data_IF_737415324669
#
_entry.id   IF_737415324669
#
_cell.length_a   1.000
_cell.length_b   1.000
_cell.length_c   1.000
_cell.angle_alpha   90.00
_cell.angle_beta   90.00
_cell.angle_gamma   90.00
#
_symmetry.space_group_name_H-M   'P 1'
#
loop_
_entity.id
_entity.type
_entity.pdbx_description
1 polymer ?
#
# COMPACT_ATOMS: atom_id res chain seq x y z
N UNK A 1 8.70 -9.53 -38.43
CA UNK A 1 9.23 -9.13 -37.37
C UNK A 1 10.37 -8.01 -37.19
N UNK A 2 9.86 -6.92 -37.78
CA UNK A 2 10.75 -5.59 -37.65
C UNK A 2 9.85 -4.60 -36.76
N UNK A 3 8.60 -4.39 -36.94
CA UNK A 3 7.75 -3.77 -36.27
C UNK A 3 7.79 -3.40 -34.46
N UNK A 4 8.09 -3.72 -34.10
CA UNK A 4 8.46 -3.90 -32.57
C UNK A 4 9.57 -3.20 -31.95
N UNK A 5 10.82 -3.42 -32.71
CA UNK A 5 11.89 -2.36 -32.13
C UNK A 5 11.64 -1.02 -32.63
N UNK A 6 11.31 -0.89 -34.29
CA UNK A 6 10.47 0.20 -34.67
C UNK A 6 10.33 1.67 -33.54
N UNK A 7 9.03 0.34 -33.04
CA UNK A 7 8.14 1.15 -32.53
C UNK A 7 8.38 1.70 -31.14
N UNK A 8 9.33 1.23 -30.49
CA UNK A 8 10.22 1.58 -28.95
C UNK A 8 11.46 2.63 -29.69
N UNK A 9 12.17 2.43 -30.37
CA UNK A 9 13.32 3.69 -30.72
C UNK A 9 12.13 5.04 -31.17
N UNK A 10 11.29 4.46 -32.12
CA UNK A 10 10.55 5.78 -31.73
C UNK A 10 9.63 6.46 -30.67
N UNK A 11 9.56 5.70 -29.72
CA UNK A 11 8.50 6.05 -28.24
C UNK A 11 10.53 6.84 -27.64
N UNK A 12 11.18 6.20 -27.59
CA UNK A 12 12.07 6.55 -26.76
C UNK A 12 13.14 7.87 -27.57
N UNK A 13 12.93 7.86 -28.79
CA UNK A 13 13.16 9.50 -29.80
C UNK A 13 11.80 10.06 -29.14
N UNK A 14 10.81 9.86 -29.23
CA UNK A 14 9.39 11.16 -28.55
C UNK A 14 10.04 11.31 -27.33
N UNK A 15 10.54 10.61 -26.56
CA UNK A 15 10.39 10.89 -24.96
C UNK A 15 12.03 11.89 -24.92
N UNK A 16 12.61 11.74 -25.78
CA UNK A 16 13.74 12.34 -25.32
C UNK A 16 13.77 13.67 -25.95
N UNK A 17 12.81 13.88 -27.51
CA UNK A 17 12.36 15.14 -28.13
C UNK A 17 11.23 16.04 -26.94
N UNK A 18 10.41 15.13 -26.23
CA UNK A 18 9.87 15.85 -24.94
C UNK A 18 10.43 16.90 -23.70
N UNK A 19 11.39 15.69 -23.32
CA UNK A 19 12.68 16.10 -22.52
C UNK A 19 13.55 17.19 -23.14
N UNK A 20 14.12 17.57 -24.27
CA UNK A 20 14.74 18.67 -24.83
C UNK A 20 13.79 19.90 -24.77
N UNK A 21 12.85 20.08 -25.06
CA UNK A 21 11.45 21.02 -25.77
C UNK A 21 10.62 21.93 -24.06
N UNK A 22 11.39 21.19 -22.86
CA UNK A 22 10.82 21.33 -21.55
C UNK A 22 12.10 22.58 -21.24
N UNK A 23 13.01 22.69 -21.92
CA UNK A 23 14.44 23.62 -21.20
C UNK A 23 14.37 24.95 -21.81
N UNK A 24 13.04 25.52 -21.79
CA UNK A 24 12.74 26.95 -21.72
C UNK A 24 11.65 27.64 -21.02
N UNK A 25 12.24 27.20 -19.48
CA UNK A 25 11.09 28.21 -18.32
C UNK A 25 11.68 28.52 -17.18
N UNK A 26 12.23 29.82 -17.37
CA UNK A 26 12.84 30.13 -16.16
C UNK A 26 12.38 30.26 -14.69
N UNK A 27 12.57 29.96 -14.05
CA UNK A 27 12.13 30.50 -12.37
C UNK A 27 10.95 30.57 -11.69
N UNK A 28 9.69 29.55 -11.54
CA UNK A 28 9.20 29.71 -10.37
C UNK A 28 9.67 29.01 -9.05
N UNK A 29 9.88 29.57 -7.83
CA UNK A 29 10.00 29.71 -6.52
C UNK A 29 9.79 28.40 -5.99
N UNK A 30 10.13 27.19 -6.54
CA UNK A 30 9.56 26.00 -5.55
C UNK A 30 10.96 24.97 -5.81
N UNK A 31 12.10 25.09 -5.97
CA UNK A 31 13.77 24.16 -5.83
C UNK A 31 13.41 23.32 -6.93
N UNK A 32 12.62 22.77 -7.35
CA UNK A 32 11.90 21.92 -8.34
C UNK A 32 12.80 22.21 -9.18
N UNK A 33 13.59 20.96 -10.44
CA UNK A 33 13.72 20.73 -11.68
C UNK A 33 12.72 20.76 -12.28
N UNK A 34 12.87 21.08 -14.34
CA UNK A 34 11.44 21.19 -14.65
C UNK A 34 11.03 19.67 -14.58
N UNK A 35 12.15 18.53 -14.89
CA UNK A 35 11.94 17.16 -14.84
C UNK A 35 11.06 16.71 -13.74
N UNK A 36 11.89 17.45 -12.57
CA UNK A 36 11.18 16.58 -11.31
C UNK A 36 9.78 17.65 -11.69
N UNK A 37 9.37 18.62 -11.38
CA UNK A 37 7.50 18.68 -11.93
C UNK A 37 7.12 18.10 -13.26
N UNK A 38 7.82 17.68 -13.79
CA UNK A 38 6.93 16.70 -15.07
C UNK A 38 6.84 15.38 -14.41
N UNK A 39 8.37 14.82 -13.55
CA UNK A 39 7.68 13.42 -12.45
C UNK A 39 6.44 13.60 -11.36
N UNK A 40 6.45 14.62 -11.30
CA UNK A 40 5.13 14.96 -10.49
C UNK A 40 3.84 14.88 -10.81
N UNK A 41 3.51 15.79 -12.19
CA UNK A 41 2.66 15.67 -12.60
C UNK A 41 1.97 14.25 -13.13
N UNK A 42 3.65 13.73 -14.07
CA UNK A 42 2.92 12.10 -14.38
C UNK A 42 2.53 11.41 -13.54
N UNK A 43 3.28 11.39 -11.84
CA UNK A 43 2.43 10.50 -10.64
C UNK A 43 1.51 10.93 -10.50
N UNK A 44 0.58 12.62 -10.70
CA UNK A 44 -0.35 12.72 -10.03
C UNK A 44 -1.65 12.46 -11.32
N UNK A 45 -1.21 12.47 -12.75
CA UNK A 45 -2.23 12.18 -13.58
C UNK A 45 -1.98 10.34 -13.51
N UNK A 46 -1.21 9.40 -13.02
CA UNK A 46 -1.02 8.01 -12.88
C UNK A 46 -1.94 7.86 -11.98
N UNK A 47 -2.07 9.02 -10.19
CA UNK A 47 -2.84 8.51 -9.44
C UNK A 47 -4.11 8.49 -10.18
N UNK A 48 -5.10 9.30 -11.18
CA UNK A 48 -6.28 9.22 -11.53
C UNK A 48 -6.29 7.84 -12.19
N UNK A 49 -5.28 7.30 -13.26
CA UNK A 49 -5.53 6.24 -13.71
C UNK A 49 -5.94 5.13 -13.04
N UNK A 50 -5.01 4.76 -12.04
CA UNK A 50 -5.30 3.56 -10.83
C UNK A 50 -6.44 3.58 -10.10
N UNK A 51 -7.54 4.80 -9.88
CA UNK A 51 -8.43 4.85 -9.43
C UNK A 51 -9.77 4.29 -10.78
N UNK A 52 -9.90 3.84 -11.96
CA UNK A 52 -10.20 3.65 -12.75
C UNK A 52 -10.02 2.41 -13.06
N UNK A 53 -8.91 1.68 -13.08
CA UNK A 53 -8.67 0.69 -13.28
C UNK A 53 -9.33 -0.52 -12.34
N UNK A 54 -9.41 0.27 -10.70
CA UNK A 54 -9.86 -0.20 -9.59
C UNK A 54 -11.62 -0.69 -10.01
N UNK A 55 -11.97 -0.06 -11.24
CA UNK A 55 -13.62 -0.29 -11.04
C UNK A 55 -14.03 -1.29 -12.28
N UNK A 56 -13.30 -1.41 -13.13
CA UNK A 56 -13.80 -2.02 -14.29
C UNK A 56 -12.92 -3.02 -14.63
N UNK A 57 -11.87 -3.28 -13.98
CA UNK A 57 -11.04 -4.70 -13.92
C UNK A 57 -9.88 -4.94 -14.62
N UNK A 58 -8.89 -5.85 -14.08
CA UNK A 58 -7.22 -5.38 -14.77
C UNK A 58 -7.11 -5.80 -16.51
N UNK A 59 -8.12 -6.62 -17.10
CA UNK A 59 -8.77 -6.27 -18.67
C UNK A 59 -8.78 -5.36 -19.54
N UNK A 60 -9.88 -4.81 -18.81
CA UNK A 60 -10.19 -3.08 -19.11
C UNK A 60 -8.95 -2.07 -19.53
N UNK A 61 -8.09 -2.18 -18.51
CA UNK A 61 -6.89 -1.62 -18.15
C UNK A 61 -5.53 -1.87 -19.40
N UNK A 62 -5.80 -3.35 -19.55
CA UNK A 62 -4.63 -3.96 -20.48
C UNK A 62 -5.07 -3.13 -22.04
N UNK A 63 -6.23 -2.86 -22.22
CA UNK A 63 -6.70 -2.67 -23.42
C UNK A 63 -6.99 -0.85 -23.18
N UNK A 64 -6.41 -0.35 -22.23
CA UNK A 64 -6.92 1.44 -22.48
C UNK A 64 -6.40 2.03 -22.70
N UNK A 65 -4.80 1.17 -22.80
CA UNK A 65 -3.56 2.58 -23.72
C UNK A 65 -3.95 2.51 -25.25
N UNK A 66 -4.89 1.63 -26.12
CA UNK A 66 -5.41 1.46 -27.39
C UNK A 66 -6.78 2.37 -27.61
N UNK A 67 -7.22 2.79 -26.50
CA UNK A 67 -8.49 3.63 -27.60
C UNK A 67 -8.17 4.86 -27.41
N UNK A 68 -9.20 5.01 -28.94
CA UNK A 68 -8.43 6.41 -29.16
C UNK A 68 -8.95 7.74 -28.10
N UNK A 69 -7.72 8.61 -28.54
CA UNK A 69 -8.42 9.74 -27.05
C UNK A 69 -8.72 10.90 -28.21
N UNK A 70 -9.72 11.34 -27.87
CA UNK A 70 -9.92 12.57 -28.86
C UNK A 70 -8.86 13.98 -28.51
N UNK A 71 -8.50 14.16 -29.65
CA UNK A 71 -7.24 15.26 -29.77
C UNK A 71 -8.36 16.73 -29.67
N UNK A 72 -7.34 17.94 -28.91
CA UNK A 72 -7.28 19.06 -29.00
C UNK A 72 -7.78 19.99 -27.53
N UNK A 73 -7.01 20.61 -27.44
CA UNK A 73 -6.66 21.85 -27.89
C UNK A 73 -4.99 22.96 -27.65
N UNK A 74 -4.35 22.83 -29.18
CA UNK A 74 -3.47 23.98 -28.77
C UNK A 74 -3.98 25.53 -29.58
N UNK A 75 -3.92 26.32 -28.43
CA UNK A 75 -4.01 27.64 -28.91
C UNK A 75 -2.85 28.40 -28.42
N UNK A 76 -2.33 29.40 -29.28
CA UNK A 76 -0.94 30.44 -29.33
C UNK A 76 -0.32 29.75 -30.03
N UNK A 77 0.53 29.76 -30.84
CA UNK A 77 0.78 31.47 -31.80
C UNK A 77 1.61 31.54 -32.68
N UNK A 78 1.77 32.17 -33.63
CA UNK A 78 2.75 31.68 -34.70
C UNK A 78 3.74 32.91 -34.68
N UNK A 79 5.00 32.68 -34.52
CA UNK A 79 6.16 33.95 -35.51
C UNK A 79 7.41 32.78 -35.47
N UNK A 80 7.88 33.27 -36.90
CA UNK A 80 9.26 32.64 -37.74
C UNK A 80 10.17 33.08 -36.81
N UNK A 81 11.41 32.46 -37.38
CA UNK A 81 12.81 32.38 -37.53
C UNK A 81 13.65 31.68 -36.44
N UNK A 82 15.12 30.99 -36.80
CA UNK A 82 16.13 30.83 -38.20
C UNK A 82 16.11 29.61 -37.78
N UNK A 83 17.08 28.68 -38.71
CA UNK A 83 17.81 27.95 -38.86
C UNK A 83 19.26 27.87 -37.85
N UNK A 84 19.88 27.08 -37.39
CA UNK A 84 21.25 26.35 -37.36
C UNK A 84 21.48 25.23 -36.89
N UNK A 85 21.61 24.16 -37.70
CA UNK A 85 22.30 23.02 -37.73
C UNK A 85 23.59 23.03 -36.90
N UNK A 86 24.11 22.04 -35.74
CA UNK A 86 25.20 21.61 -34.87
C UNK A 86 25.05 20.28 -34.82
N UNK A 87 25.68 19.91 -36.02
CA UNK A 87 26.41 18.39 -35.58
C UNK A 87 27.63 18.68 -34.67
N UNK A 88 27.26 16.91 -33.86
CA UNK A 88 28.05 16.55 -32.70
C UNK A 88 27.98 15.00 -33.05
N UNK A 89 28.63 15.20 -34.26
CA UNK A 89 29.61 13.83 -34.34
C UNK A 89 30.61 14.14 -33.69
N UNK A 90 31.16 13.37 -32.49
CA UNK A 90 32.23 12.88 -31.90
C UNK A 90 31.90 12.50 -30.30
N UNK A 91 32.04 11.13 -29.73
CA UNK A 91 33.31 10.57 -28.99
C UNK A 91 32.75 8.79 -29.16
N UNK A 92 33.47 8.36 -29.23
CA UNK A 92 33.04 6.41 -28.62
C UNK A 92 33.35 6.08 -27.44
N UNK A 93 32.86 4.49 -27.25
CA UNK A 93 32.84 4.07 -26.50
C UNK A 93 33.90 3.38 -25.43
N UNK A 94 34.34 3.95 -24.33
CA UNK A 94 35.68 2.92 -23.21
C UNK A 94 34.61 1.74 -22.69
N UNK A 95 35.47 0.64 -22.81
CA UNK A 95 35.08 -0.53 -22.40
C UNK A 95 35.27 -0.39 -20.47
N UNK A 96 35.01 -1.15 -19.89
CA UNK A 96 35.16 -1.94 -18.62
C UNK A 96 34.30 -2.72 -17.74
N UNK A 97 34.72 -4.00 -18.11
CA UNK A 97 34.85 -5.11 -17.16
C UNK A 97 33.48 -5.42 -16.80
N UNK A 98 33.18 -7.49 -17.41
CA UNK A 98 32.45 -8.47 -16.96
C UNK A 98 32.80 -8.93 -15.63
N UNK A 99 32.11 -9.28 -14.57
CA UNK A 99 31.89 -9.53 -13.46
C UNK A 99 30.75 -10.46 -13.06
N UNK A 100 30.77 -11.47 -13.28
CA UNK A 100 30.09 -12.73 -13.18
C UNK A 100 30.19 -12.81 -12.16
N UNK A 101 28.92 -12.70 -10.78
CA UNK A 101 28.92 -13.12 -9.61
C UNK A 101 27.67 -13.61 -9.48
N UNK A 102 27.11 -15.12 -9.56
CA UNK A 102 25.79 -15.51 -9.40
C UNK A 102 25.88 -15.29 -7.90
N UNK A 103 24.87 -14.40 -6.86
CA UNK A 103 24.72 -14.69 -5.44
C UNK A 103 23.33 -15.74 -5.55
N UNK A 104 23.55 -16.83 -4.64
CA UNK A 104 22.63 -17.14 -4.32
C UNK A 104 21.77 -17.24 -3.25
N UNK A 105 20.17 -16.58 -3.72
CA UNK A 105 19.56 -16.08 -2.68
C UNK A 105 18.42 -17.28 -1.91
N UNK A 106 19.29 -17.77 -1.23
CA UNK A 106 18.91 -18.81 0.40
C UNK A 106 19.78 -18.74 1.09
N UNK A 107 19.50 -17.45 2.08
CA UNK A 107 19.92 -17.18 3.37
C UNK A 107 18.42 -16.60 4.39
N UNK A 108 17.47 -17.48 4.87
CA UNK A 108 16.70 -16.69 6.05
C UNK A 108 17.44 -16.28 6.99
N UNK A 109 17.12 -14.45 6.69
CA UNK A 109 17.18 -14.39 7.80
C UNK A 109 16.92 -14.30 8.81
N UNK A 110 17.59 -14.57 10.37
CA UNK A 110 16.81 -14.62 11.17
C UNK A 110 16.11 -13.75 11.75
N UNK A 111 14.98 -14.44 12.22
CA UNK A 111 13.66 -13.69 12.52
C UNK A 111 13.91 -12.97 14.52
N UNK A 112 14.64 -12.07 14.38
CA UNK A 112 14.85 -11.29 15.21
C UNK A 112 13.75 -11.12 16.52
N UNK A 113 13.03 -11.44 17.41
CA UNK A 113 12.11 -11.27 18.28
C UNK A 113 11.99 -9.57 18.82
N UNK A 114 10.64 -9.51 18.18
CA UNK A 114 9.80 -8.34 18.45
C UNK A 114 9.00 -9.25 19.13
N UNK A 115 9.16 -8.44 20.83
CA UNK A 115 8.31 -8.10 22.13
C UNK A 115 7.46 -6.75 21.61
N UNK A 116 6.05 -6.97 21.31
CA UNK A 116 5.04 -6.12 21.60
C UNK A 116 4.43 -6.42 22.76
N UNK A 117 4.68 -5.78 24.05
CA UNK A 117 3.84 -5.66 25.32
C UNK A 117 2.70 -5.68 24.98
N UNK A 118 1.70 -6.49 25.79
CA UNK A 118 0.66 -6.02 26.08
C UNK A 118 -0.06 -6.18 24.95
N UNK A 119 -1.61 -6.42 25.14
CA UNK A 119 -2.77 -6.01 23.76
C UNK A 119 -2.22 -4.40 23.66
N UNK A 120 -2.83 -3.85 22.60
CA UNK A 120 -3.40 -2.82 22.27
C UNK A 120 -3.92 -2.01 23.56
N UNK A 121 -3.28 -0.96 24.34
CA UNK A 121 -4.08 -0.57 25.99
C UNK A 121 -5.62 -0.01 25.52
N UNK A 122 -6.73 -0.78 25.70
CA UNK A 122 -8.03 -0.79 25.05
C UNK A 122 -8.39 0.32 25.03
N UNK A 123 -8.47 0.65 26.44
CA UNK A 123 -8.76 1.95 26.95
C UNK A 123 -8.27 2.99 26.32
N UNK A 124 -7.05 3.27 26.23
CA UNK A 124 -6.19 4.39 25.51
C UNK A 124 -6.86 4.91 23.97
N UNK A 125 -7.17 3.60 23.20
CA UNK A 125 -7.77 3.71 22.18
C UNK A 125 -9.24 4.25 22.25
N UNK A 126 -9.88 3.37 22.87
CA UNK A 126 -11.65 3.54 22.99
C UNK A 126 -11.85 4.90 23.99
N UNK A 127 -11.00 5.13 24.62
CA UNK A 127 -11.56 6.80 25.85
C UNK A 127 -11.53 7.45 25.06
N UNK A 128 -10.67 8.03 23.95
CA UNK A 128 -10.36 8.97 22.96
C UNK A 128 -12.01 9.09 21.87
N UNK A 129 -12.62 10.34 21.90
CA UNK A 129 -13.50 10.73 21.02
C UNK A 129 -13.04 10.42 19.91
N UNK A 130 -13.86 9.92 18.91
CA UNK A 130 -13.18 9.71 17.66
C UNK A 130 -13.31 10.61 16.97
N UNK A 131 -12.22 11.19 16.34
CA UNK A 131 -12.24 12.73 15.48
C UNK A 131 -13.51 12.59 14.49
N UNK A 132 -13.99 13.64 14.16
CA UNK A 132 -14.45 14.25 13.40
C UNK A 132 -13.85 13.48 12.08
N UNK A 133 -14.32 13.04 11.48
CA UNK A 133 -13.64 12.73 9.79
C UNK A 133 -13.53 14.59 9.40
N UNK A 134 -12.11 14.64 9.39
CA UNK A 134 -12.24 16.16 8.47
C UNK A 134 -12.92 16.18 7.05
N UNK A 135 -13.78 16.85 6.78
CA UNK A 135 -13.94 16.40 5.05
C UNK A 135 -13.30 17.44 4.86
N UNK A 136 -12.35 16.56 4.66
CA UNK A 136 -11.67 17.09 3.15
C UNK A 136 -12.60 17.21 1.71
N UNK A 137 -13.15 18.52 1.44
CA UNK A 137 -13.58 18.82 0.17
C UNK A 137 -12.81 18.32 -0.78
N UNK A 138 -13.01 17.29 -0.63
CA UNK A 138 -12.51 16.77 -2.40
C UNK A 138 -13.71 16.81 -3.20
N UNK A 139 -14.04 17.87 -3.53
CA UNK A 139 -15.04 18.93 -4.08
C UNK A 139 -15.94 17.73 -4.88
N UNK A 140 -17.14 17.15 -4.36
CA UNK A 140 -18.15 16.27 -4.92
C UNK A 140 -17.62 16.08 -6.69
N UNK A 141 -17.03 14.71 -6.39
CA UNK A 141 -16.60 14.07 -7.86
C UNK A 141 -17.83 14.00 -8.98
N UNK A 142 -18.73 14.25 -9.36
CA UNK A 142 -19.36 13.66 -10.28
C UNK A 142 -19.17 13.16 -11.73
N UNK A 143 -19.68 12.24 -11.35
CA UNK A 143 -19.43 11.15 -12.76
C UNK A 143 -20.29 10.79 -13.70
N UNK A 144 -20.87 11.55 -14.52
CA UNK A 144 -21.54 11.09 -15.87
C UNK A 144 -21.21 10.11 -16.59
N UNK A 145 -22.67 9.10 -16.87
CA UNK A 145 -22.13 7.99 -17.09
C UNK A 145 -23.39 8.12 -19.03
N UNK A 146 -23.28 7.84 -20.25
CA UNK A 146 -24.17 7.64 -21.15
C UNK A 146 -23.94 6.15 -21.73
N UNK A 147 -24.87 5.13 -22.30
CA UNK A 147 -24.08 4.40 -23.72
C UNK A 147 -24.73 5.35 -25.05
N UNK A 148 -23.97 5.19 -25.75
CA UNK A 148 -24.35 5.49 -26.81
C UNK A 148 -25.09 4.38 -27.89
N UNK A 149 -25.19 5.16 -29.23
CA UNK A 149 -26.10 4.45 -30.19
C UNK A 149 -25.64 3.11 -30.40
N UNK A 150 -24.22 3.09 -30.37
CA UNK A 150 -23.71 1.48 -30.47
C UNK A 150 -23.26 0.50 -29.49
N UNK A 151 -24.03 0.79 -28.33
CA UNK A 151 -23.79 0.18 -27.18
C UNK A 151 -22.90 0.30 -26.19
N UNK A 152 -21.63 1.70 -26.81
CA UNK A 152 -20.46 1.75 -25.64
C UNK A 152 -21.13 2.69 -24.78
N UNK A 153 -20.65 2.24 -23.81
CA UNK A 153 -20.46 3.16 -22.51
C UNK A 153 -19.42 4.41 -22.51
N UNK A 154 -19.96 5.35 -22.32
CA UNK A 154 -18.71 6.81 -21.99
C UNK A 154 -19.07 7.35 -20.51
N UNK A 155 -18.10 7.94 -19.57
CA UNK A 155 -17.74 8.84 -18.74
C UNK A 155 -17.32 10.08 -18.81
N UNK A 156 -17.36 10.87 -17.73
CA UNK A 156 -17.13 11.95 -17.94
C UNK A 156 -17.27 12.89 -16.43
N UNK A 157 -16.19 13.37 -16.21
CA UNK A 157 -16.47 14.34 -14.69
C UNK A 157 -16.60 16.07 -15.12
N UNK A 158 -17.12 16.08 -16.33
CA UNK A 158 -16.80 17.52 -16.60
C UNK A 158 -19.01 17.57 -16.72
N UNK A 159 -19.06 18.50 -15.59
CA UNK A 159 -20.72 18.93 -15.71
C UNK A 159 -21.38 19.19 -16.95
N UNK A 160 -20.57 20.44 -17.58
CA UNK A 160 -20.59 20.61 -18.92
C UNK A 160 -21.48 19.70 -19.81
N UNK A 161 -20.45 18.32 -19.95
CA UNK A 161 -21.16 17.30 -20.72
C UNK A 161 -22.01 16.51 -20.56
N UNK A 162 -22.35 16.39 -19.13
CA UNK A 162 -23.32 16.16 -18.12
C UNK A 162 -24.63 16.28 -18.61
N UNK A 163 -24.62 17.55 -18.70
CA UNK A 163 -25.68 18.32 -19.02
C UNK A 163 -26.47 18.26 -20.81
N UNK A 164 -25.59 18.24 -21.61
CA UNK A 164 -25.75 17.97 -22.60
C UNK A 164 -26.38 16.47 -23.31
N UNK A 165 -26.54 15.54 -21.72
CA UNK A 165 -26.44 14.45 -22.74
C UNK A 165 -27.97 13.70 -22.45
N UNK A 166 -28.32 14.60 -20.76
CA UNK A 166 -29.48 14.57 -20.19
C UNK A 166 -29.10 13.44 -18.52
N UNK A 167 -27.71 13.04 -18.52
CA UNK A 167 -27.02 11.98 -17.96
C UNK A 167 -27.52 11.69 -16.70
N UNK A 168 -27.76 10.81 -16.22
CA UNK A 168 -28.34 10.22 -15.37
C UNK A 168 -27.08 10.28 -13.82
N UNK A 169 -26.70 10.98 -13.21
CA UNK A 169 -26.53 11.77 -11.97
C UNK A 169 -26.01 10.31 -11.13
N UNK A 170 -24.74 9.37 -11.52
CA UNK A 170 -24.86 8.39 -10.58
C UNK A 170 -24.00 9.42 -9.45
N UNK A 171 -24.38 9.62 -8.12
CA UNK A 171 -23.67 10.35 -7.15
C UNK A 171 -23.14 9.43 -6.53
N UNK A 172 -21.70 9.72 -6.81
CA UNK A 172 -20.91 8.64 -6.16
C UNK A 172 -20.90 8.97 -4.71
N UNK A 173 -20.81 9.00 -3.70
CA UNK A 173 -20.54 9.25 -2.35
C UNK A 173 -18.88 8.48 -2.26
N UNK A 174 -17.56 9.12 -2.27
CA UNK A 174 -16.82 8.49 -2.09
C UNK A 174 -16.65 8.25 -0.12
N UNK A 175 -16.68 6.70 0.37
CA UNK A 175 -16.45 5.91 1.10
C UNK A 175 -15.52 7.51 1.99
N UNK A 176 -16.13 7.68 2.69
CA UNK A 176 -15.62 8.85 4.25
C UNK A 176 -14.50 8.37 4.63
N UNK A 177 -13.51 7.33 4.16
CA UNK A 177 -12.39 7.33 5.06
C UNK A 177 -11.32 8.41 4.91
N UNK A 178 -10.96 8.75 5.76
CA UNK A 178 -9.59 10.10 6.02
C UNK A 178 -8.36 9.55 6.44
N UNK A 179 -7.23 9.59 5.73
CA UNK A 179 -5.95 9.18 6.27
C UNK A 179 -5.00 9.84 5.86
N UNK A 180 -4.44 10.17 7.48
CA UNK A 180 -3.41 11.21 7.71
C UNK A 180 -2.19 10.21 8.37
N UNK A 181 -0.71 11.13 7.57
CA UNK A 181 0.25 10.49 7.73
C UNK A 181 1.33 11.69 8.06
N UNK A 182 1.84 11.19 8.91
CA UNK A 182 3.22 12.49 9.57
C UNK A 182 4.77 11.45 9.67
N UNK A 183 5.86 11.73 9.02
CA UNK A 183 6.85 11.18 9.17
C UNK A 183 7.78 11.40 9.44
N UNK A 184 8.13 11.70 10.84
CA UNK A 184 9.34 12.30 11.74
C UNK A 184 10.56 11.64 11.79
N UNK A 185 12.15 12.13 11.95
CA UNK A 185 13.26 11.60 12.44
C UNK A 185 13.41 12.61 13.55
N UNK A 186 14.18 11.50 14.54
CA UNK A 186 15.21 11.76 15.79
C UNK A 186 16.56 11.52 14.96
N UNK A 187 17.68 12.21 15.47
CA UNK A 187 19.08 11.99 15.20
C UNK A 187 19.50 12.95 14.07
N UNK A 188 20.39 12.00 13.57
CA UNK A 188 20.97 12.06 12.01
C UNK A 188 19.54 12.49 11.13
N UNK A 189 20.32 13.39 9.58
CA UNK A 189 19.69 12.89 8.68
C UNK A 189 18.94 12.07 8.45
N UNK A 190 17.59 11.45 7.86
CA UNK A 190 17.48 9.93 6.92
C UNK A 190 18.36 10.58 5.23
N UNK A 191 18.61 8.91 5.26
CA UNK A 191 18.60 8.84 2.98
C UNK A 191 17.56 9.47 2.65
N UNK A 192 18.58 10.12 1.40
CA UNK A 192 17.79 10.66 0.27
C UNK A 192 16.03 9.92 -0.31
N UNK A 193 15.36 10.57 -0.31
CA UNK A 193 14.23 9.67 -0.96
C UNK A 193 13.50 8.65 0.50
N UNK A 194 14.06 8.00 1.19
CA UNK A 194 13.60 7.01 1.72
C UNK A 194 12.24 7.39 2.47
N UNK A 195 12.45 8.84 3.22
CA UNK A 195 10.56 8.77 3.63
C UNK A 195 9.51 9.08 2.89
N UNK A 196 10.10 9.38 1.88
CA UNK A 196 9.07 9.38 0.67
C UNK A 196 8.76 8.08 0.39
N UNK A 197 9.61 6.96 0.00
CA UNK A 197 9.33 5.37 -0.20
C UNK A 197 8.93 4.98 1.06
N UNK A 198 8.62 5.13 2.27
CA UNK A 198 8.19 5.14 3.59
C UNK A 198 6.60 5.10 3.47
N UNK A 199 6.46 6.80 2.97
CA UNK A 199 5.20 6.75 2.76
C UNK A 199 4.55 7.31 1.81
N UNK A 200 5.18 6.54 0.35
CA UNK A 200 4.55 5.79 -0.29
C UNK A 200 3.76 4.29 -0.34
N UNK A 201 4.55 3.26 0.38
CA UNK A 201 4.09 2.18 1.15
C UNK A 201 2.98 2.43 1.60
N UNK A 202 2.98 3.21 2.86
CA UNK A 202 2.20 3.21 4.04
C UNK A 202 0.78 3.65 3.62
N UNK A 203 0.49 4.66 2.52
CA UNK A 203 -0.63 5.14 1.54
C UNK A 203 -1.03 4.23 0.90
N UNK A 204 0.09 3.01 0.09
CA UNK A 204 -0.76 2.10 -0.26
C UNK A 204 -1.47 1.64 0.15
N UNK A 205 -0.95 1.31 1.61
CA UNK A 205 -0.95 0.12 2.34
C UNK A 205 -2.94 0.64 2.80
N UNK A 206 -2.58 1.77 3.59
CA UNK A 206 -4.16 2.20 3.25
C UNK A 206 -5.08 2.46 2.12
N UNK A 207 -4.77 2.80 1.18
CA UNK A 207 -5.27 2.58 -0.35
C UNK A 207 -5.88 1.11 0.08
N UNK A 208 -5.19 -0.10 -0.09
CA UNK A 208 -6.06 -1.64 0.18
C UNK A 208 -6.69 -1.13 0.86
N UNK A 209 -6.30 -1.05 2.15
CA UNK A 209 -7.41 -1.24 3.10
C UNK A 209 -9.03 -0.68 3.00
N UNK A 210 -9.00 0.02 2.30
CA UNK A 210 -9.85 0.98 1.72
C UNK A 210 -10.98 -0.05 0.63
N UNK A 211 -10.30 -0.61 0.06
CA UNK A 211 -10.91 -1.64 -1.30
C UNK A 211 -11.40 -2.95 -0.30
N UNK A 212 -11.05 -2.72 0.91
CA UNK A 212 -11.88 -3.90 2.01
C UNK A 212 -12.41 -3.40 3.02
N UNK A 213 -12.86 -2.29 3.27
CA UNK A 213 -13.61 -1.61 4.31
C UNK A 213 -15.18 -1.57 3.76
N UNK A 214 -16.13 -1.55 4.50
CA UNK A 214 -17.77 -0.66 4.54
C UNK A 214 -17.40 0.91 3.94
N UNK A 215 -18.36 1.25 3.24
CA UNK A 215 -18.62 3.00 3.06
C UNK A 215 -18.64 3.81 3.45
N UNK A 216 -19.21 3.36 4.78
CA UNK A 216 -19.48 4.57 5.84
C UNK A 216 -19.15 3.57 7.60
N UNK A 217 -19.10 4.87 8.44
CA UNK A 217 -18.97 3.96 9.71
C UNK A 217 -16.94 4.20 10.14
N UNK A 218 -16.45 4.19 9.19
CA UNK A 218 -15.16 3.98 9.15
C UNK A 218 -14.62 5.72 10.22
N UNK A 219 -13.76 5.10 10.98
CA UNK A 219 -12.82 6.04 11.57
C UNK A 219 -12.07 6.61 11.21
N UNK A 220 -11.36 7.99 11.23
CA UNK A 220 -10.31 8.31 10.43
C UNK A 220 -8.81 7.94 10.68
N UNK A 221 -8.39 7.70 10.29
CA UNK A 221 -7.15 7.19 10.82
C UNK A 221 -5.80 8.59 10.37
N UNK A 222 -5.10 8.18 11.53
CA UNK A 222 -3.66 9.56 11.39
C UNK A 222 -2.52 8.42 11.88
N UNK A 223 -1.54 8.23 11.17
CA UNK A 223 0.15 7.36 11.69
C UNK A 223 0.72 8.71 11.45
N UNK A 224 1.26 8.68 12.87
CA UNK A 224 2.67 8.81 13.49
C UNK A 224 3.82 8.29 13.62
N UNK A 225 4.89 8.26 12.27
CA UNK A 225 5.91 7.28 12.54
C UNK A 225 6.76 8.20 12.90
N UNK A 226 8.03 7.68 13.54
CA UNK A 226 8.73 8.37 14.22
C UNK A 226 10.26 7.54 13.71
N UNK A 227 11.19 7.72 12.67
CA UNK A 227 12.42 7.31 12.23
C UNK A 227 13.80 7.74 13.22
N UNK A 228 14.38 6.70 14.36
CA UNK A 228 15.74 6.83 15.05
C UNK A 228 16.39 6.55 13.98
N UNK A 229 17.47 7.34 13.71
CA UNK A 229 18.79 7.13 12.79
C UNK A 229 19.82 6.30 13.80
N UNK A 230 19.91 6.56 15.36
CA UNK A 230 20.66 5.76 15.95
C UNK A 230 20.15 5.24 17.43
N UNK A 231 20.88 4.17 17.79
CA UNK A 231 20.68 3.52 18.91
C UNK A 231 20.51 4.19 19.72
N UNK A 232 21.01 5.37 20.53
CA UNK A 232 20.49 6.17 21.58
C UNK A 232 19.06 6.86 21.33
N UNK A 233 18.78 7.64 20.04
CA UNK A 233 18.07 8.44 19.81
C UNK A 233 16.44 7.19 20.04
N UNK A 234 16.59 5.97 19.30
CA UNK A 234 15.64 4.93 19.95
C UNK A 234 15.51 4.71 21.10
N UNK A 235 16.44 4.24 21.98
CA UNK A 235 16.40 3.68 23.18
C UNK A 235 15.82 5.22 24.32
N UNK A 236 16.30 6.32 23.88
CA UNK A 236 15.28 7.70 24.47
C UNK A 236 13.69 7.25 24.00
N UNK A 237 13.53 7.10 23.19
CA UNK A 237 11.99 6.89 22.62
C UNK A 237 11.29 6.01 23.52
N UNK A 238 12.28 4.73 23.54
CA UNK A 238 11.58 3.32 24.38
C UNK A 238 11.77 3.89 25.52
N UNK A 239 12.74 4.02 26.26
CA UNK A 239 12.85 4.30 27.89
C UNK A 239 11.47 5.83 28.23
N UNK A 240 10.95 6.97 26.93
CA UNK A 240 9.99 7.69 27.42
C UNK A 240 8.68 7.21 26.91
N UNK A 241 8.36 6.27 26.05
CA UNK A 241 6.97 6.35 25.76
C UNK A 241 6.54 4.50 26.15
N UNK A 242 7.48 3.61 25.80
CA UNK A 242 7.88 1.90 26.21
C UNK A 242 8.24 1.57 26.72
N UNK A 243 8.56 2.01 28.32
CA UNK A 243 9.97 1.63 29.29
C UNK A 243 9.78 0.06 29.46
N UNK A 244 8.57 -0.61 29.43
CA UNK A 244 8.10 -2.25 29.73
C UNK A 244 8.70 -3.26 28.59
N UNK A 245 8.78 -2.02 27.89
CA UNK A 245 8.71 -2.98 26.31
C UNK A 245 10.27 -3.59 26.26
N UNK A 246 10.60 -4.66 26.02
CA UNK A 246 11.89 -5.55 25.64
C UNK A 246 12.96 -4.78 24.49
N UNK A 247 13.58 -5.32 24.48
CA UNK A 247 14.60 -4.76 23.14
C UNK A 247 13.83 -5.34 21.63
N UNK A 248 13.63 -4.51 20.87
CA UNK A 248 12.99 -4.42 19.60
C UNK A 248 13.75 -3.51 18.58
N UNK A 249 13.12 -3.43 17.17
CA UNK A 249 13.25 -2.58 16.20
C UNK A 249 12.22 -1.37 16.07
N UNK A 250 11.04 -1.77 16.28
CA UNK A 250 9.99 -1.00 16.23
C UNK A 250 8.93 -0.99 17.22
N UNK A 251 8.49 -0.02 17.71
CA UNK A 251 7.44 -0.02 18.45
C UNK A 251 6.15 0.44 17.98
N UNK A 252 4.94 0.10 18.63
CA UNK A 252 3.77 0.78 18.55
C UNK A 252 3.01 1.11 19.63
N UNK A 253 2.97 2.75 20.35
CA UNK A 253 2.10 2.64 21.93
C UNK A 253 0.56 3.93 20.82
N UNK A 254 -0.37 3.10 21.84
CA UNK A 254 -1.39 3.12 21.42
C UNK A 254 -1.99 4.54 21.55
N UNK A 255 -1.92 4.52 23.12
CA UNK A 255 -1.69 5.90 23.84
C UNK A 255 -1.55 7.08 23.53
N UNK A 256 -0.54 6.95 22.62
CA UNK A 256 0.50 7.99 22.36
C UNK A 256 -0.28 8.22 20.49
N UNK A 257 -0.64 7.17 20.21
CA UNK A 257 -0.85 6.98 18.81
C UNK A 257 1.12 6.90 18.00
N UNK A 258 1.62 6.61 18.59
CA UNK A 258 2.87 7.14 18.25
C UNK A 258 3.59 5.69 17.83
N UNK A 259 3.94 5.25 16.73
CA UNK A 259 5.21 4.33 16.11
C UNK A 259 6.89 4.36 16.06
N UNK A 260 7.52 4.38 16.70
CA UNK A 260 8.77 4.35 16.37
C UNK A 260 9.52 3.27 15.90
N UNK A 261 10.56 3.43 14.28
CA UNK A 261 11.55 2.38 14.48
C UNK A 261 12.76 3.04 14.26
N UNK A 262 13.86 1.63 15.05
CA UNK A 262 15.19 2.21 14.80
C UNK A 262 15.72 1.97 13.06
N UNK A 263 16.29 2.79 12.42
CA UNK A 263 16.99 3.07 10.79
C UNK A 263 18.03 1.85 10.92
N UNK A 264 18.37 0.94 11.21
CA UNK A 264 19.87 0.03 11.40
C UNK A 264 20.01 -0.03 9.77
N UNK A 265 19.29 -0.21 8.65
CA UNK A 265 18.98 -0.43 7.64
C UNK A 265 17.88 -0.01 6.47
N UNK A 266 18.20 0.51 5.56
CA UNK A 266 16.53 0.58 4.70
C UNK A 266 15.95 -0.22 4.65
N UNK A 267 16.63 -1.48 4.02
CA UNK A 267 15.84 -2.30 3.92
C UNK A 267 14.83 -3.01 5.37
N UNK A 268 15.66 -3.40 6.71
CA UNK A 268 14.93 -3.47 7.65
C UNK A 268 13.68 -2.21 7.88
N UNK A 269 14.46 -1.16 8.24
CA UNK A 269 13.33 0.16 8.69
C UNK A 269 12.37 0.04 7.36
N UNK A 270 12.59 -0.07 6.59
CA UNK A 270 10.99 -0.11 5.49
C UNK A 270 10.04 -0.69 6.09
N UNK A 271 10.82 -2.11 6.50
CA UNK A 271 9.67 -3.42 6.71
C UNK A 271 9.09 -3.10 7.65
N UNK A 272 10.02 -2.82 8.74
CA UNK A 272 9.30 -2.40 10.56
C UNK A 272 8.32 -1.14 10.55
N UNK A 273 9.29 0.00 9.49
CA UNK A 273 7.54 1.56 9.50
C UNK A 273 6.88 0.89 8.78
N UNK A 274 6.40 -0.10 7.90
CA UNK A 274 5.30 -1.07 7.34
C UNK A 274 4.65 -1.31 8.58
N UNK A 275 5.56 -2.21 9.28
CA UNK A 275 4.66 -2.85 10.32
C UNK A 275 4.28 -2.52 11.46
N UNK A 276 4.74 -1.42 11.94
CA UNK A 276 3.93 -0.85 13.13
C UNK A 276 3.33 0.16 12.47
N UNK A 277 3.21 0.81 11.22
CA UNK A 277 2.35 1.78 10.75
C UNK A 277 0.63 0.75 10.09
N UNK A 278 1.19 -0.31 10.17
CA UNK A 278 0.09 -1.08 10.03
C UNK A 278 -0.76 -1.29 11.65
N UNK A 279 -0.35 -1.12 12.61
CA UNK A 279 -0.58 -1.68 14.02
C UNK A 279 -1.44 -0.41 14.39
N UNK A 280 -0.77 0.83 13.61
CA UNK A 280 -1.17 2.54 13.88
C UNK A 280 -2.95 2.41 13.13
N UNK A 281 -3.19 1.39 11.88
CA UNK A 281 -3.86 1.58 11.00
C UNK A 281 -5.28 0.76 11.57
N UNK A 282 -5.15 -0.55 11.84
CA UNK A 282 -5.35 -1.57 12.62
C UNK A 282 -6.31 -1.01 14.18
N UNK A 283 -5.49 -0.10 14.88
CA UNK A 283 -5.84 0.25 16.15
C UNK A 283 -6.64 1.59 15.99
N UNK A 284 -6.66 2.55 14.55
CA UNK A 284 -7.37 3.92 13.99
C UNK A 284 -8.78 3.13 14.03
N UNK A 285 -8.91 2.06 12.43
CA UNK A 285 -9.94 1.61 12.03
C UNK A 285 -10.77 0.80 13.43
N UNK A 286 -10.01 0.07 13.86
CA UNK A 286 -11.14 -1.24 14.55
C UNK A 286 -10.63 -1.04 16.34
N UNK A 287 -10.05 -0.27 16.68
CA UNK A 287 -9.88 -0.62 18.24
C UNK A 287 -9.02 -1.85 18.18
N UNK A 288 -9.17 -2.26 19.54
CA UNK A 288 -8.82 -3.25 19.74
C UNK A 288 -9.31 -5.07 19.06
N UNK A 289 -8.13 -5.51 18.64
CA UNK A 289 -8.27 -6.83 17.54
C UNK A 289 -7.73 -7.59 18.21
N UNK A 290 -8.43 -8.91 17.77
CA UNK A 290 -7.56 -9.96 17.90
C UNK A 290 -6.45 -10.06 17.32
N UNK A 291 -4.98 -10.73 17.79
CA UNK A 291 -3.83 -10.81 18.34
C UNK A 291 -3.32 -11.12 16.56
N UNK A 292 -3.86 -12.40 16.27
CA UNK A 292 -3.61 -12.97 15.11
C UNK A 292 -4.05 -11.97 13.74
N UNK A 293 -4.94 -11.35 13.80
CA UNK A 293 -5.39 -10.51 13.10
C UNK A 293 -4.80 -9.47 12.93
N UNK A 294 -3.59 -8.67 14.11
CA UNK A 294 -3.20 -7.66 14.20
C UNK A 294 -2.00 -7.99 13.57
N UNK A 295 -1.31 -8.99 13.70
CA UNK A 295 0.36 -9.42 13.44
C UNK A 295 0.17 -9.85 12.23
N UNK A 296 -0.71 -10.40 11.73
CA UNK A 296 -0.71 -11.08 10.22
C UNK A 296 -1.14 -9.83 9.38
N UNK A 297 -2.26 -9.19 9.29
CA UNK A 297 -2.12 -7.91 8.59
C UNK A 297 -0.78 -7.11 8.70
N UNK A 298 0.54 -6.89 9.82
CA UNK A 298 1.34 -5.98 10.46
C UNK A 298 2.36 -7.51 9.09
N UNK A 299 2.29 -8.34 9.31
CA UNK A 299 3.30 -9.29 8.48
C UNK A 299 2.87 -9.35 7.50
N UNK A 300 1.75 -9.21 6.72
CA UNK A 300 1.54 -9.23 5.66
C UNK A 300 2.04 -8.07 4.28
N UNK A 301 1.73 -6.47 5.17
CA UNK A 301 2.02 -5.77 4.38
C UNK A 301 3.52 -5.25 4.29
N UNK A 302 4.02 -5.89 5.59
CA UNK A 302 5.68 -5.62 5.78
C UNK A 302 6.34 -5.99 4.13
N UNK A 303 5.37 -6.99 3.75
CA UNK A 303 6.12 -7.31 2.23
C UNK A 303 6.30 -6.40 1.03
N UNK A 304 5.03 -5.30 1.52
CA UNK A 304 4.69 -4.37 0.27
C UNK A 304 6.11 -4.10 -0.52
N UNK A 305 5.71 -3.97 -2.33
CA UNK A 305 7.11 -3.94 -2.36
C UNK A 305 6.43 -2.92 -4.05
N UNK A 306 6.80 -1.27 -3.78
CA UNK A 306 6.46 -0.48 -4.32
C UNK A 306 7.23 -0.51 -5.92
N UNK A 307 6.23 -0.10 -7.29
CA UNK A 307 6.79 -0.02 -8.72
C UNK A 307 6.04 1.05 -9.03
N UNK A 308 6.10 2.16 -9.06
CA UNK A 308 5.76 3.71 -8.61
C UNK A 308 4.39 3.42 -8.49
N UNK A 309 3.44 3.45 -8.63
CA UNK A 309 1.92 3.46 -8.28
C UNK A 309 1.60 2.28 -7.70
N UNK A 310 2.11 0.93 -8.16
CA UNK A 310 1.78 -0.60 -8.59
C UNK A 310 2.30 -0.51 -7.04
N UNK A 311 1.59 -2.09 -6.56
CA UNK A 311 2.72 -2.09 -5.12
C UNK A 311 2.21 -3.86 -5.54
N UNK A 312 3.32 -4.57 -5.11
CA UNK A 312 3.22 -6.16 -4.88
C UNK A 312 3.49 -6.85 -3.71
N UNK A 313 2.75 -7.82 -3.19
CA UNK A 313 2.84 -8.25 -1.97
C UNK A 313 3.28 -9.78 -2.69
N UNK A 314 4.37 -10.44 -2.31
CA UNK A 314 5.04 -11.71 -2.73
C UNK A 314 4.64 -12.41 -1.61
N UNK A 315 4.14 -13.91 -1.79
CA UNK A 315 4.12 -14.51 -0.61
C UNK A 315 5.23 -15.36 -0.18
N UNK A 316 5.16 -16.03 1.13
CA UNK A 316 6.61 -16.41 1.77
C UNK A 316 6.25 -18.58 1.26
N UNK A 317 7.25 -19.03 1.01
CA UNK A 317 7.59 -20.40 1.10
C UNK A 317 6.41 -20.92 2.05
N UNK A 318 5.44 -20.83 2.25
CA UNK A 318 4.39 -21.25 3.18
C UNK A 318 4.91 -22.91 3.62
N UNK A 319 4.84 -23.94 2.93
CA UNK A 319 5.02 -25.03 2.61
C UNK A 319 6.47 -25.48 3.57
N UNK A 320 7.54 -24.98 3.24
CA UNK A 320 9.14 -24.80 3.46
C UNK A 320 8.59 -24.12 5.73
N UNK A 321 7.75 -22.75 5.40
CA UNK A 321 8.01 -22.48 6.77
C UNK A 321 7.31 -23.57 7.61
N UNK A 322 6.48 -24.14 7.26
CA UNK A 322 5.52 -24.71 8.50
C UNK A 322 6.12 -26.58 8.00
N UNK A 323 7.14 -26.84 7.59
CA UNK A 323 7.35 -28.33 7.66
C UNK A 323 7.33 -29.12 8.62
N UNK A 324 6.76 -30.23 8.63
CA UNK A 324 6.32 -31.11 9.77
C UNK A 324 6.09 -29.91 11.24
N UNK A 325 5.25 -28.86 11.52
CA UNK A 325 4.50 -28.06 11.93
C UNK A 325 3.22 -28.22 11.73
N UNK A 326 2.31 -28.62 13.18
CA UNK A 326 0.61 -28.13 12.98
C UNK A 326 0.26 -27.02 12.69
N UNK A 327 -0.39 -26.96 12.00
CA UNK A 327 -1.27 -25.28 12.02
C UNK A 327 -3.12 -25.75 12.25
N UNK A 328 -3.01 -24.91 12.82
CA UNK A 328 -4.73 -24.57 13.66
C UNK A 328 -5.38 -23.56 13.83
N UNK A 329 -6.50 -23.06 13.17
CA UNK A 329 -7.54 -21.91 13.65
C UNK A 329 -7.07 -22.25 14.89
N UNK A 330 -7.81 -23.49 15.37
CA UNK A 330 -8.45 -23.12 16.81
C UNK A 330 -6.69 -22.92 18.07
N UNK A 331 -5.66 -23.43 18.06
CA UNK A 331 -4.24 -22.88 18.41
C UNK A 331 -4.15 -21.31 18.11
N UNK A 332 -4.79 -20.97 16.98
CA UNK A 332 -4.26 -19.84 16.76
C UNK A 332 -5.11 -18.49 17.21
N UNK A 333 -7.13 -19.04 16.97
CA UNK A 333 -7.50 -18.34 17.76
C UNK A 333 -7.58 -18.22 19.75
N UNK A 334 -6.89 -19.34 20.16
CA UNK A 334 -7.40 -19.54 21.61
C UNK A 334 -6.32 -19.16 22.33
N UNK A 335 -5.07 -19.07 21.40
CA UNK A 335 -3.42 -18.51 21.96
C UNK A 335 -3.63 -17.31 23.11
N UNK A 336 -3.28 -18.10 24.65
CA UNK A 336 -3.27 -16.42 25.80
C UNK A 336 -2.07 -15.44 25.17
N UNK A 337 -2.07 -14.79 25.89
CA UNK A 337 -0.27 -13.86 26.18
C UNK A 337 1.12 -14.57 26.46
N UNK A 338 0.19 -15.64 27.33
CA UNK A 338 1.64 -16.29 27.93
C UNK A 338 2.48 -17.08 26.59
N UNK A 339 1.43 -17.79 25.44
CA UNK A 339 1.81 -18.16 24.74
C UNK A 339 2.43 -17.26 23.60
N UNK A 340 2.25 -16.04 23.35
CA UNK A 340 2.96 -15.33 22.40
C UNK A 340 3.83 -14.86 22.83
N UNK A 341 3.78 -14.40 24.22
CA UNK A 341 5.11 -14.44 24.86
C UNK A 341 6.36 -15.68 24.84
N UNK A 342 5.75 -16.67 24.20
CA UNK A 342 6.70 -17.80 25.23
C UNK A 342 7.14 -18.37 23.52
N UNK A 343 7.93 -19.39 23.47
CA UNK A 343 8.26 -20.34 22.65
C UNK A 343 7.61 -20.80 21.16
N UNK A 344 6.54 -20.35 21.31
CA UNK A 344 5.30 -20.50 20.10
C UNK A 344 5.29 -19.15 19.42
N UNK A 345 6.06 -17.86 19.49
CA UNK A 345 5.38 -16.86 19.54
C UNK A 345 6.29 -16.75 17.42
N UNK A 346 7.31 -17.01 17.47
CA UNK A 346 7.46 -17.47 15.43
C UNK A 346 6.43 -17.98 14.93
N UNK A 347 6.11 -19.35 15.62
CA UNK A 347 4.84 -20.03 14.91
C UNK A 347 3.60 -19.28 14.70
N UNK A 348 3.19 -18.78 16.08
CA UNK A 348 2.17 -18.28 15.76
C UNK A 348 1.57 -17.05 14.67
N UNK A 349 3.02 -16.27 14.94
CA UNK A 349 3.04 -14.69 13.81
C UNK A 349 3.06 -15.63 12.43
N UNK A 350 3.95 -16.51 11.97
CA UNK A 350 3.79 -17.41 10.53
C UNK A 350 2.45 -17.76 10.47
N UNK A 351 1.72 -18.64 11.23
CA UNK A 351 0.38 -18.93 11.59
C UNK A 351 -0.66 -17.07 11.22
N UNK A 352 -0.64 -16.58 11.65
CA UNK A 352 -1.38 -15.08 11.40
C UNK A 352 -1.14 -14.71 9.90
N UNK A 353 0.37 -14.41 9.74
CA UNK A 353 0.65 -14.00 8.22
C UNK A 353 0.29 -15.10 7.01
N UNK A 354 0.20 -16.05 7.20
CA UNK A 354 -0.57 -17.35 6.41
C UNK A 354 -1.65 -17.41 6.22
N UNK A 355 -2.76 -17.50 6.94
CA UNK A 355 -4.10 -16.92 7.39
C UNK A 355 -4.46 -15.72 6.75
N UNK A 356 -4.08 -14.46 7.04
CA UNK A 356 -3.71 -13.47 6.34
C UNK A 356 -3.88 -13.23 5.01
N UNK A 357 -2.50 -14.01 4.83
CA UNK A 357 -2.50 -13.85 2.67
C UNK A 357 -3.78 -14.88 2.34
N UNK A 358 -3.85 -16.38 2.94
CA UNK A 358 -4.85 -17.07 2.24
C UNK A 358 -5.81 -16.04 2.18
N UNK A 359 -6.70 -15.17 2.97
CA UNK A 359 -8.09 -14.32 2.82
C UNK A 359 -8.00 -13.20 1.97
N UNK A 360 -6.93 -12.73 1.84
CA UNK A 360 -6.35 -11.52 1.17
C UNK A 360 -6.64 -12.44 -0.71
N UNK A 361 -5.90 -13.37 -0.61
CA UNK A 361 -5.25 -13.94 -1.88
C UNK A 361 -6.60 -14.83 -2.62
N UNK A 362 -7.66 -15.77 -2.16
CA UNK A 362 -8.54 -16.44 -2.34
C UNK A 362 -9.57 -15.78 -2.94
N UNK A 363 -10.50 -16.23 -3.57
CA UNK A 363 -11.86 -15.55 -4.02
C UNK A 363 -12.97 -15.70 -2.70
N UNK A 364 -12.97 -16.56 -1.91
CA UNK A 364 -13.62 -17.10 -0.58
C UNK A 364 -13.34 -16.26 0.36
N UNK A 365 -11.64 -16.13 0.58
CA UNK A 365 -11.32 -15.72 1.58
C UNK A 365 -11.34 -13.69 1.13
N UNK A 366 -11.57 -13.46 0.29
CA UNK A 366 -11.71 -11.92 0.36
C UNK A 366 -13.17 -11.33 0.54
N UNK A 367 -14.20 -12.37 0.49
CA UNK A 367 -15.26 -11.95 0.70
C UNK A 367 -15.51 -12.39 1.93
N UNK A 368 -14.84 -13.12 2.89
CA UNK A 368 -14.42 -13.47 4.71
C UNK A 368 -13.49 -12.22 4.91
N UNK A 369 -12.77 -12.03 4.26
CA UNK A 369 -11.97 -10.91 4.78
C UNK A 369 -13.12 -9.41 4.83
N UNK A 370 -13.54 -9.18 3.71
CA UNK A 370 -14.42 -7.80 3.80
C UNK A 370 -15.04 -7.83 5.11
N UNK A 371 -15.93 -9.20 5.27
CA UNK A 371 -17.31 -9.45 6.02
C UNK A 371 -16.45 -9.04 7.58
N UNK A 372 -15.35 -9.68 7.68
CA UNK A 372 -14.32 -9.85 8.76
C UNK A 372 -14.25 -8.34 9.25
N UNK A 373 -13.03 -7.44 8.62
CA UNK A 373 -12.88 -6.17 8.22
C UNK A 373 -14.74 -4.98 8.43
N UNK A 374 -15.76 -5.17 8.12
CA UNK A 374 -16.94 -4.48 7.95
C UNK A 374 -17.75 -4.58 9.42
N UNK A 375 -17.30 -5.95 10.09
CA UNK A 375 -17.93 -6.32 11.36
C UNK A 375 -16.75 -5.65 12.28
N UNK A 376 -15.46 -5.47 12.64
CA UNK A 376 -14.60 -4.88 13.19
C UNK A 376 -14.38 -3.33 13.40
N UNK A 377 -15.28 -3.05 12.29
CA UNK A 377 -15.73 -1.52 12.14
C UNK A 377 -16.47 -1.28 12.57
N UNK A 378 -17.86 -1.97 12.72
CA UNK A 378 -19.10 -2.00 13.24
C UNK A 378 -19.11 -1.93 14.94
N UNK A 379 -18.07 -3.09 15.43
CA UNK A 379 -18.22 -3.13 16.78
C UNK A 379 -16.65 -2.71 16.95
N UNK A 380 -16.43 -1.74 16.89
CA UNK A 380 -15.07 -0.89 17.42
C UNK A 380 -15.29 -0.47 18.53
N UNK A 381 -14.04 -0.91 19.41
CA UNK A 381 -14.45 -0.59 20.79
C UNK A 381 -15.24 -1.36 21.24
N UNK A 382 -15.86 -2.11 20.79
CA UNK A 382 -16.84 -3.52 22.10
C UNK A 382 -16.25 -4.87 21.54
N UNK A 383 -16.73 -5.40 22.27
CA UNK A 383 -16.46 -7.44 22.09
C UNK A 383 -17.01 -7.70 20.43
N UNK A 384 -16.08 -8.02 20.09
CA UNK A 384 -16.52 -8.75 18.63
C UNK A 384 -16.44 -10.47 18.91
N UNK A 385 -17.33 -10.63 18.21
CA UNK A 385 -17.58 -12.46 17.69
C UNK A 385 -17.10 -12.62 16.20
N UNK A 386 -15.99 -12.27 16.10
CA UNK A 386 -15.04 -12.30 14.98
C UNK A 386 -15.03 -13.82 14.31
N UNK A 387 -15.17 -14.53 15.02
CA UNK A 387 -15.04 -16.29 14.79
C UNK A 387 -16.58 -16.87 14.31
N UNK A 388 -17.94 -15.91 14.99
CA UNK A 388 -18.75 -16.50 14.07
C UNK A 388 -19.29 -15.70 12.91
N UNK A 389 -18.31 -14.61 12.48
CA UNK A 389 -18.26 -14.07 11.42
C UNK A 389 -16.93 -14.73 10.16
N UNK A 390 -15.76 -15.52 10.61
CA UNK A 390 -14.74 -16.38 10.38
C UNK A 390 -16.07 -17.30 9.76
N UNK A 391 -17.06 -17.87 10.24
CA UNK A 391 -17.93 -19.37 9.96
C UNK A 391 -18.70 -18.97 9.06
N UNK A 392 -18.60 -17.70 8.69
CA UNK A 392 -19.46 -17.41 7.62
C UNK A 392 -19.01 -17.85 6.16
N UNK A 393 -17.49 -17.89 6.10
CA UNK A 393 -16.49 -18.66 5.21
C UNK A 393 -17.37 -20.04 4.29
N UNK A 394 -17.47 -19.99 2.93
CA UNK A 394 -17.88 -21.10 2.50
C UNK A 394 -17.71 -22.28 2.63
N UNK A 395 -18.81 -22.90 3.65
CA UNK A 395 -18.60 -24.48 4.06
C UNK A 395 -17.77 -24.52 5.44
N UNK A 396 -18.14 -22.77 5.86
CA UNK A 396 -18.45 -22.81 7.18
C UNK A 396 -16.36 -23.10 7.48
N UNK A 397 -16.00 -22.82 9.21
CA UNK A 397 -14.87 -22.69 9.85
C UNK A 397 -13.90 -24.07 9.45
N UNK A 398 -14.41 -25.35 9.70
CA UNK A 398 -13.86 -26.72 8.96
C UNK A 398 -13.01 -26.59 7.93
N UNK A 399 -14.30 -25.93 6.65
CA UNK A 399 -13.76 -25.74 5.24
C UNK A 399 -12.84 -24.51 4.99
N UNK A 400 -12.75 -23.52 6.12
CA UNK A 400 -11.73 -22.88 6.13
C UNK A 400 -10.09 -23.09 6.74
N UNK A 401 -10.30 -24.00 7.80
CA UNK A 401 -9.22 -24.36 7.79
C UNK A 401 -8.11 -25.53 6.41
N UNK A 402 -9.01 -26.51 6.15
CA UNK A 402 -9.05 -26.99 5.19
C UNK A 402 -8.53 -26.96 3.76
N UNK A 403 -9.20 -25.60 3.46
CA UNK A 403 -8.89 -24.59 2.18
C UNK A 403 -7.35 -24.47 2.17
N UNK A 404 -7.40 -23.57 3.56
CA UNK A 404 -6.40 -22.62 3.81
C UNK A 404 -5.07 -23.73 4.11
N UNK A 405 -4.92 -25.07 5.06
CA UNK A 405 -3.52 -26.19 4.93
C UNK A 405 -3.50 -26.37 3.71
N UNK A 406 -4.52 -26.53 2.62
CA UNK A 406 -4.40 -27.47 0.86
C UNK A 406 -3.22 -25.83 0.40
N UNK A 407 -4.34 -24.69 0.54
CA UNK A 407 -3.57 -24.32 -0.19
C UNK A 407 -1.69 -23.76 -0.16
N UNK A 408 -1.10 -23.86 1.28
CA UNK A 408 -0.15 -23.57 1.52
C UNK A 408 0.96 -25.03 0.99
N UNK A 409 0.21 -26.23 1.14
CA UNK A 409 0.81 -27.41 1.06
C UNK A 409 0.57 -27.69 -0.27
N UNK A 410 -0.40 -27.25 -1.09
CA UNK A 410 -0.49 -27.58 -2.68
C UNK A 410 0.81 -25.87 -3.68
N UNK A 411 0.95 -25.67 -2.43
CA UNK A 411 2.01 -24.45 -3.23
C UNK A 411 0.95 -23.45 -4.38
N UNK A 412 0.00 -22.77 -4.16
CA UNK A 412 -1.17 -22.20 -4.52
C UNK A 412 -0.85 -20.56 -4.01
N UNK A 413 0.11 -20.16 -3.16
CA UNK A 413 0.19 -19.03 -3.05
C UNK A 413 1.07 -18.02 -4.12
N UNK A 414 0.45 -16.91 -4.29
CA UNK A 414 0.89 -15.88 -5.34
C UNK A 414 1.45 -15.06 -4.95
N UNK A 415 2.27 -13.98 -5.89
CA UNK A 415 2.51 -12.81 -5.80
C UNK A 415 1.17 -11.67 -5.78
N UNK A 416 0.54 -11.26 -4.73
CA UNK A 416 -0.65 -10.34 -4.82
C UNK A 416 -0.23 -8.60 -5.61
N UNK A 417 -0.89 -8.48 -6.80
CA UNK A 417 -0.43 -6.98 -7.25
C UNK A 417 -1.61 -5.83 -6.99
N UNK A 418 -1.62 -4.98 -6.67
CA UNK A 418 -2.19 -3.63 -6.36
C UNK A 418 -2.14 -2.42 -7.24
#
# INVERSE_FOLDING_TARGET
METRLSRYILLLILLVAIGLLVHEEKNSGSGLTPSQKAVELFLANRYKAGLFCREKGWDFCEQWADYPRSRFSRVNAALPHESREVNLTDLQPNEIVQGHTSYNDSQALPIDIELHGSPVNSSAVCNKPIPKAVKQDKGKQQIYSWTDENGQVHFTDDARQGDEHDLSLTTYQDAEYSFELAVKSTGSRLPLAFKDKITAAIKKVSEIYEMYLPPSGVAPVSVDLTLATTKSSYQSLQSQYASSLGPSQGFYVAQYNMAAVWHRSDKQAYQTSVHESVHVINAGLFGPTPRWFNEGLAEYFEGIRMSGYAAKIPPREWKRVFSGKSVSLDTLFRAKQETWAGSQQTLLYSQSHSLVHFLMSTPKGKITMKALLANLVETRCAPSDYVSVLNTYPGGLTRLQADWVSWMNSERYRTQSF
#
